data_IF_165799268499
#
_entry.id   IF_165799268499
#
_cell.length_a   1.000
_cell.length_b   1.000
_cell.length_c   1.000
_cell.angle_alpha   90.00
_cell.angle_beta   90.00
_cell.angle_gamma   90.00
#
_symmetry.space_group_name_H-M   'P 1'
#
loop_
_entity.id
_entity.type
_entity.pdbx_description
1 polymer ?
#
# COMPACT_ATOMS: atom_id res chain seq x y z
N UNK A 1 -16.31 30.27 -66.39
CA UNK A 1 -15.90 30.74 -65.33
C UNK A 1 -17.47 30.28 -64.19
N UNK A 2 -16.96 29.57 -63.47
CA UNK A 2 -18.38 29.00 -62.57
C UNK A 2 -16.95 29.00 -61.07
N UNK A 3 -17.19 29.69 -60.49
CA UNK A 3 -16.67 29.70 -58.92
C UNK A 3 -17.51 29.20 -57.93
N UNK A 4 -17.48 28.74 -57.19
CA UNK A 4 -18.33 28.24 -55.63
C UNK A 4 -18.88 27.42 -55.60
N UNK A 5 -18.38 25.98 -55.14
CA UNK A 5 -19.10 25.07 -54.76
C UNK A 5 -17.95 24.41 -53.49
N UNK A 6 -17.13 24.62 -53.72
CA UNK A 6 -15.80 23.62 -52.59
C UNK A 6 -15.49 24.68 -51.25
N UNK A 7 -16.21 25.35 -50.93
CA UNK A 7 -16.69 25.93 -49.36
C UNK A 7 -17.05 25.33 -48.30
N UNK A 8 -17.78 24.52 -48.52
CA UNK A 8 -19.30 24.05 -47.43
C UNK A 8 -18.64 22.59 -46.71
N UNK A 9 -17.54 22.14 -47.45
CA UNK A 9 -17.13 20.57 -46.97
C UNK A 9 -16.45 20.53 -46.34
N UNK A 10 -15.89 21.95 -44.88
CA UNK A 10 -14.47 21.66 -44.17
C UNK A 10 -15.52 22.15 -42.55
N UNK A 11 -16.16 22.80 -42.44
CA UNK A 11 -17.11 22.64 -41.15
C UNK A 11 -17.87 21.59 -40.70
N UNK A 12 -17.59 20.12 -40.97
CA UNK A 12 -18.41 18.81 -40.62
C UNK A 12 -17.40 17.77 -40.08
N UNK A 13 -16.10 18.11 -39.92
CA UNK A 13 -15.22 17.07 -39.56
C UNK A 13 -14.29 18.07 -38.27
N UNK A 14 -14.93 18.73 -37.28
CA UNK A 14 -14.48 19.70 -36.45
C UNK A 14 -16.08 19.01 -34.79
N UNK A 15 -16.71 18.16 -35.12
CA UNK A 15 -17.67 17.64 -34.02
C UNK A 15 -17.17 16.20 -33.50
N UNK A 16 -16.42 15.71 -33.35
CA UNK A 16 -16.03 14.45 -33.45
C UNK A 16 -14.48 14.38 -32.22
N UNK A 17 -14.31 15.45 -31.93
CA UNK A 17 -13.11 15.69 -30.53
C UNK A 17 -13.40 16.43 -29.17
N UNK A 18 -14.65 16.58 -28.78
CA UNK A 18 -14.90 16.28 -27.74
C UNK A 18 -15.86 15.72 -26.44
N UNK A 19 -15.35 14.34 -27.08
CA UNK A 19 -15.95 13.29 -26.34
C UNK A 19 -14.71 12.50 -25.61
N UNK A 20 -14.37 12.84 -24.96
CA UNK A 20 -13.31 12.21 -24.20
C UNK A 20 -12.42 12.76 -22.85
N UNK A 21 -13.38 13.99 -22.34
CA UNK A 21 -13.15 14.50 -21.09
C UNK A 21 -14.46 14.64 -19.98
N UNK A 22 -15.18 13.55 -20.06
CA UNK A 22 -16.09 13.02 -18.38
C UNK A 22 -16.17 11.83 -18.49
N UNK A 23 -15.19 11.63 -17.93
CA UNK A 23 -15.42 10.11 -17.40
C UNK A 23 -16.46 9.64 -15.96
N UNK A 24 -16.82 8.77 -15.90
CA UNK A 24 -18.18 8.83 -15.13
C UNK A 24 -17.74 9.36 -13.38
N UNK A 25 -18.99 10.00 -12.76
CA UNK A 25 -18.71 10.31 -11.46
C UNK A 25 -19.46 8.94 -10.89
N UNK A 26 -17.82 8.58 -10.63
CA UNK A 26 -18.11 7.39 -9.83
C UNK A 26 -18.22 7.75 -8.60
N UNK A 27 -19.56 8.41 -8.43
CA UNK A 27 -20.26 8.40 -7.18
C UNK A 27 -20.28 7.40 -6.33
N UNK A 28 -19.22 6.90 -5.32
CA UNK A 28 -19.02 6.00 -4.37
C UNK A 28 -20.58 5.94 -3.44
N UNK A 29 -21.09 5.00 -3.30
CA UNK A 29 -22.57 5.15 -2.52
C UNK A 29 -22.49 5.12 -1.32
N UNK A 30 -23.15 6.00 -0.70
CA UNK A 30 -23.27 6.64 0.86
C UNK A 30 -23.43 5.23 1.45
N UNK A 31 -23.28 4.01 1.12
CA UNK A 31 -23.97 2.73 1.44
C UNK A 31 -22.47 2.18 2.40
N UNK A 32 -21.26 2.51 2.36
CA UNK A 32 -19.89 2.12 3.62
C UNK A 32 -19.95 2.83 4.97
N UNK A 33 -21.37 2.87 5.43
CA UNK A 33 -21.67 3.28 6.62
C UNK A 33 -22.12 2.11 7.65
N UNK A 34 -21.16 1.68 8.56
CA UNK A 34 -21.43 0.97 9.08
C UNK A 34 -20.49 -0.43 8.70
N UNK A 35 -19.50 -0.80 9.29
CA UNK A 35 -18.79 -1.85 9.42
C UNK A 35 -19.84 -2.65 10.31
N UNK A 36 -20.02 -3.71 10.45
CA UNK A 36 -20.68 -4.28 11.58
C UNK A 36 -19.50 -4.72 12.53
N UNK A 37 -19.99 -3.85 13.42
CA UNK A 37 -18.68 -4.15 14.90
C UNK A 37 -19.40 -5.43 15.96
N UNK A 38 -19.35 -6.59 15.31
CA UNK A 38 -19.94 -7.29 16.20
C UNK A 38 -19.41 -8.76 15.48
N UNK A 39 -18.46 -9.29 14.57
CA UNK A 39 -18.19 -10.61 14.07
C UNK A 39 -16.93 -11.64 13.90
N UNK A 40 -16.35 -10.46 14.62
CA UNK A 40 -14.30 -10.17 14.70
C UNK A 40 -13.91 -11.44 14.34
N UNK A 41 -14.83 -12.12 15.65
CA UNK A 41 -13.62 -13.65 16.66
C UNK A 41 -14.43 -14.50 15.67
N UNK A 42 -15.08 -15.05 15.17
CA UNK A 42 -15.58 -16.54 14.91
C UNK A 42 -14.76 -16.37 13.02
N UNK A 43 -14.93 -15.26 12.55
CA UNK A 43 -14.24 -15.72 11.15
C UNK A 43 -12.69 -15.73 11.44
N UNK A 44 -11.81 -15.01 12.11
CA UNK A 44 -10.61 -15.33 12.34
C UNK A 44 -10.02 -17.07 12.27
N UNK A 45 -10.77 -17.63 12.13
CA UNK A 45 -10.06 -19.45 11.66
C UNK A 45 -11.20 -20.30 10.65
N UNK A 46 -12.00 -19.13 9.95
CA UNK A 46 -12.87 -19.45 8.69
C UNK A 46 -12.44 -19.03 7.45
N UNK A 47 -11.70 -18.23 7.38
CA UNK A 47 -10.95 -18.57 5.96
C UNK A 47 -9.74 -19.30 5.76
N UNK A 48 -10.77 -20.50 5.00
CA UNK A 48 -10.12 -21.39 4.28
C UNK A 48 -9.98 -21.76 2.82
N UNK A 49 -9.05 -22.57 2.23
CA UNK A 49 -9.30 -22.86 0.52
C UNK A 49 -9.24 -21.54 0.26
N UNK A 50 -9.90 -21.30 -0.81
CA UNK A 50 -9.12 -20.16 -1.89
C UNK A 50 -9.55 -18.81 -1.41
N UNK A 51 -10.49 -18.50 -0.43
CA UNK A 51 -10.12 -17.03 0.43
C UNK A 51 -8.84 -16.68 1.23
N UNK A 52 -8.37 -17.86 1.49
CA UNK A 52 -7.17 -17.66 2.21
C UNK A 52 -5.80 -18.04 1.07
N UNK A 53 -5.71 -18.56 0.35
CA UNK A 53 -5.21 -18.28 -0.94
C UNK A 53 -4.81 -16.91 -2.21
N UNK A 54 -5.99 -16.30 -2.16
CA UNK A 54 -6.19 -14.91 -2.59
C UNK A 54 -5.57 -14.11 -1.49
N UNK A 55 -6.23 -14.06 -0.19
CA UNK A 55 -5.37 -13.20 1.23
C UNK A 55 -3.74 -13.30 1.17
N UNK A 56 -3.15 -14.60 0.68
CA UNK A 56 -1.82 -14.43 0.77
C UNK A 56 -1.04 -14.19 -0.44
N UNK A 57 -2.10 -13.77 -1.69
CA UNK A 57 -1.57 -13.48 -3.17
C UNK A 57 -1.80 -11.98 -2.97
N UNK A 58 -2.95 -11.81 -2.12
CA UNK A 58 -2.66 -9.84 -1.87
C UNK A 58 -1.47 -9.25 -1.18
N UNK A 59 -1.31 -10.23 0.18
CA UNK A 59 -0.31 -10.05 1.39
C UNK A 59 0.85 -10.27 0.32
N UNK A 60 1.00 -11.07 -0.38
CA UNK A 60 2.49 -11.03 -1.17
C UNK A 60 2.81 -9.87 -2.26
N UNK A 61 1.68 -9.39 -2.86
CA UNK A 61 1.71 -8.14 -4.15
C UNK A 61 1.95 -7.04 -2.99
N UNK A 62 0.84 -6.78 -1.79
CA UNK A 62 1.31 -5.74 -1.03
C UNK A 62 2.88 -5.46 -0.66
N UNK A 63 3.21 -6.63 -0.23
CA UNK A 63 5.25 -6.80 0.09
C UNK A 63 6.05 -6.41 -1.04
N UNK A 64 5.39 -7.10 -2.21
CA UNK A 64 6.71 -6.65 -3.27
C UNK A 64 6.31 -5.25 -3.80
N UNK A 65 5.22 -4.58 -4.09
CA UNK A 65 4.73 -3.21 -4.13
C UNK A 65 5.83 -2.25 -2.65
N UNK A 66 5.57 -2.78 -2.46
CA UNK A 66 6.40 -1.63 -0.56
C UNK A 66 7.71 -1.94 -0.79
N UNK A 67 8.15 -2.89 -1.28
CA UNK A 67 9.49 -3.20 -1.98
C UNK A 67 10.20 -2.44 -2.79
N UNK A 68 9.29 -2.15 -4.24
CA UNK A 68 9.16 -1.29 -4.66
C UNK A 68 9.27 -0.13 -5.65
N UNK A 69 8.32 0.37 -4.23
CA UNK A 69 7.51 1.76 -3.85
C UNK A 69 9.25 2.65 -3.04
N UNK A 70 9.80 1.55 -2.12
CA UNK A 70 10.81 1.50 -1.62
C UNK A 70 12.10 2.11 -2.34
N UNK A 71 12.35 1.59 -3.37
CA UNK A 71 13.52 1.59 -4.65
C UNK A 71 13.20 2.76 -5.18
N UNK A 72 11.97 3.21 -5.39
CA UNK A 72 11.74 4.14 -6.22
C UNK A 72 11.95 5.26 -5.31
N UNK A 73 11.57 5.59 -4.07
CA UNK A 73 11.65 6.31 -3.00
C UNK A 73 13.13 6.92 -3.11
N UNK A 74 13.92 5.65 -3.17
CA UNK A 74 15.36 5.77 -2.84
C UNK A 74 16.23 6.44 -3.91
N UNK A 75 15.12 6.07 -4.93
CA UNK A 75 16.12 6.22 -6.46
C UNK A 75 15.67 7.94 -6.40
N UNK A 76 14.50 7.97 -6.63
CA UNK A 76 14.50 10.00 -6.42
C UNK A 76 14.83 10.88 -5.74
N UNK A 77 15.14 10.24 -4.62
CA UNK A 77 16.43 10.79 -3.77
C UNK A 77 17.44 11.28 -4.34
N UNK A 78 18.09 9.93 -4.56
CA UNK A 78 19.79 9.73 -5.11
C UNK A 78 19.75 11.26 -6.15
N UNK A 79 18.76 10.56 -7.39
CA UNK A 79 18.57 11.65 -8.12
C UNK A 79 18.40 13.45 -7.75
N UNK A 80 17.82 13.57 -6.75
CA UNK A 80 17.55 15.26 -6.51
C UNK A 80 16.61 15.46 -6.82
N UNK A 81 15.26 14.41 -7.13
CA UNK A 81 14.11 14.95 -7.95
C UNK A 81 13.09 15.33 -6.61
N UNK A 82 12.93 16.33 -6.26
CA UNK A 82 12.02 17.06 -5.61
C UNK A 82 10.95 16.97 -6.00
N UNK A 83 10.41 17.27 -7.20
CA UNK A 83 9.11 17.30 -7.01
C UNK A 83 8.48 15.95 -7.70
N UNK A 84 9.37 14.69 -8.56
CA UNK A 84 8.77 13.37 -8.07
C UNK A 84 8.52 12.92 -6.61
N UNK A 85 9.50 13.19 -5.75
CA UNK A 85 9.65 13.35 -4.34
C UNK A 85 8.36 13.18 -3.52
N UNK A 86 7.91 14.34 -3.84
CA UNK A 86 6.72 15.01 -3.41
C UNK A 86 5.27 14.50 -4.20
N UNK A 87 5.49 14.21 -5.46
CA UNK A 87 4.17 13.45 -6.11
C UNK A 87 4.01 12.21 -5.68
N UNK A 88 5.29 11.64 -5.41
CA UNK A 88 5.55 9.91 -5.14
C UNK A 88 5.01 10.06 -3.76
N UNK A 89 5.40 10.45 -2.89
CA UNK A 89 4.86 10.81 -1.34
C UNK A 89 3.34 10.63 -0.70
N UNK A 90 2.61 11.65 -1.95
CA UNK A 90 1.45 11.73 -2.04
C UNK A 90 0.90 10.61 -2.40
N UNK A 91 1.29 9.80 -3.49
CA UNK A 91 0.71 8.44 -3.90
C UNK A 91 1.02 7.36 -2.98
N UNK A 92 1.76 7.37 -2.15
CA UNK A 92 2.40 6.47 -0.79
C UNK A 92 1.13 6.34 0.01
N UNK A 93 1.03 7.68 0.54
CA UNK A 93 0.03 8.06 1.61
C UNK A 93 -1.43 7.58 1.00
N UNK A 94 -1.82 7.93 -0.25
CA UNK A 94 -3.08 7.32 -0.65
C UNK A 94 -3.11 5.94 -0.70
N UNK A 95 -1.85 5.08 -1.27
CA UNK A 95 -2.12 3.40 -1.39
C UNK A 95 -1.89 2.81 -0.21
N UNK A 96 -1.01 3.66 0.84
CA UNK A 96 -1.41 2.71 2.33
C UNK A 96 -3.06 3.28 3.14
N UNK A 97 -3.13 4.60 3.43
CA UNK A 97 -4.65 4.75 3.71
C UNK A 97 -5.93 3.49 2.56
N UNK A 98 -5.65 3.72 1.89
CA UNK A 98 -7.30 3.12 0.87
C UNK A 98 -6.78 1.87 0.56
N UNK A 99 -5.65 1.05 0.50
CA UNK A 99 -5.60 -0.30 0.49
C UNK A 99 -4.74 -1.22 1.44
N UNK A 100 -3.74 -0.26 1.81
CA UNK A 100 -2.71 -1.38 2.56
C UNK A 100 -3.46 -1.01 3.90
N UNK A 101 -3.59 0.15 4.77
CA UNK A 101 -4.61 -0.01 6.13
C UNK A 101 -5.70 -0.82 6.20
N UNK A 102 -6.92 -0.95 5.63
CA UNK A 102 -7.82 -1.69 5.72
C UNK A 102 -7.44 -2.97 5.73
N UNK A 103 -6.07 -3.27 4.49
CA UNK A 103 -5.99 -4.78 4.28
C UNK A 103 -5.58 -5.10 5.82
N UNK A 104 -4.39 -4.42 6.20
CA UNK A 104 -3.78 -5.01 7.71
C UNK A 104 -4.59 -4.38 9.10
N UNK A 105 -6.08 -3.78 8.71
CA UNK A 105 -6.31 -3.81 10.11
C UNK A 105 -7.31 -4.88 10.84
N UNK A 106 -7.50 -5.80 10.16
CA UNK A 106 -8.13 -7.11 10.60
C UNK A 106 -6.54 -7.82 10.67
N UNK A 107 -6.75 -7.84 12.33
CA UNK A 107 -5.21 -8.83 12.66
C UNK A 107 -5.26 -10.42 13.01
N UNK A 108 -6.04 -10.96 12.40
CA UNK A 108 -6.26 -12.36 12.11
C UNK A 108 -4.85 -12.94 11.69
N UNK A 109 -4.80 -11.90 10.52
CA UNK A 109 -3.05 -12.53 10.12
C UNK A 109 -2.07 -13.10 11.19
N UNK A 110 -2.06 -12.15 11.55
CA UNK A 110 -0.65 -12.14 12.69
C UNK A 110 -0.51 -13.20 13.68
N UNK A 111 -1.98 -13.84 13.74
CA UNK A 111 -1.99 -15.05 14.45
C UNK A 111 -2.25 -16.29 14.01
N UNK A 112 -2.53 -16.25 12.32
CA UNK A 112 -2.57 -17.26 11.59
C UNK A 112 -0.99 -18.12 11.08
N UNK A 113 -0.42 -19.09 11.59
CA UNK A 113 0.76 -19.70 11.03
C UNK A 113 1.15 -19.42 9.90
N UNK A 114 0.25 -19.82 8.56
CA UNK A 114 0.51 -19.43 7.05
C UNK A 114 1.47 -17.85 6.64
N UNK A 115 0.25 -17.05 7.91
CA UNK A 115 0.25 -15.41 7.53
C UNK A 115 0.74 -15.18 8.30
N UNK A 116 1.55 -15.55 9.14
CA UNK A 116 2.03 -14.52 10.25
C UNK A 116 3.42 -13.71 9.89
N UNK A 117 4.47 -14.27 8.96
CA UNK A 117 5.65 -14.30 8.68
C UNK A 117 5.47 -13.30 7.87
N UNK A 118 4.06 -13.62 6.95
CA UNK A 118 3.76 -12.46 5.80
C UNK A 118 3.09 -10.96 5.87
N UNK A 119 2.61 -11.07 7.23
CA UNK A 119 1.71 -10.29 8.13
C UNK A 119 2.71 -9.52 8.67
N UNK A 120 3.64 -10.06 9.19
CA UNK A 120 4.95 -8.90 9.59
C UNK A 120 5.50 -8.50 8.77
N UNK A 121 6.11 -8.78 7.36
CA UNK A 121 7.10 -8.09 7.02
C UNK A 121 6.68 -7.03 5.71
N UNK A 122 5.09 -7.06 5.93
CA UNK A 122 4.22 -5.87 5.03
C UNK A 122 4.26 -4.88 6.10
N UNK A 123 4.18 -4.61 7.64
CA UNK A 123 3.84 -4.00 8.31
C UNK A 123 5.30 -3.75 8.79
N UNK A 124 6.43 -4.36 8.63
CA UNK A 124 7.57 -3.97 8.53
C UNK A 124 8.00 -2.96 7.16
N UNK A 125 7.90 -3.46 6.24
CA UNK A 125 7.79 -2.64 5.04
C UNK A 125 7.29 -1.56 4.46
N UNK A 126 5.85 -1.31 5.27
CA UNK A 126 4.97 -0.16 5.71
C UNK A 126 5.59 0.86 6.38
N UNK A 127 6.01 0.50 7.72
CA UNK A 127 6.63 1.26 8.84
C UNK A 127 8.25 2.23 8.33
N UNK A 128 9.32 1.13 7.62
CA UNK A 128 10.45 1.46 6.63
C UNK A 128 9.83 2.66 5.43
N UNK A 129 8.74 2.37 4.38
CA UNK A 129 8.16 3.65 3.91
C UNK A 129 7.63 4.76 4.40
N UNK A 130 7.32 5.18 5.70
CA UNK A 130 6.79 5.56 6.83
C UNK A 130 7.67 6.53 7.37
N UNK A 131 8.81 5.36 8.02
CA UNK A 131 10.49 6.32 8.18
C UNK A 131 10.53 6.95 6.87
N UNK A 132 10.76 6.71 6.11
CA UNK A 132 11.49 7.46 4.81
C UNK A 132 10.66 8.31 4.50
N UNK A 133 9.56 8.65 4.66
CA UNK A 133 8.24 9.35 4.48
C UNK A 133 8.34 10.73 5.15
N UNK A 134 9.65 10.46 6.65
CA UNK A 134 9.59 11.36 7.88
C UNK A 134 7.95 11.65 8.85
N UNK A 135 6.90 10.82 8.44
CA UNK A 135 6.32 10.65 9.15
C UNK A 135 6.30 9.60 10.68
N UNK A 136 6.82 10.39 11.91
CA UNK A 136 7.36 9.93 12.77
C UNK A 136 6.22 9.69 13.48
N UNK A 137 4.97 9.65 13.59
CA UNK A 137 3.58 9.23 14.37
C UNK A 137 3.11 8.15 14.09
N UNK A 138 3.02 7.77 12.78
CA UNK A 138 2.17 6.64 12.28
C UNK A 138 3.69 5.79 12.73
N UNK A 139 5.24 5.85 11.97
CA UNK A 139 5.90 4.76 13.19
C UNK A 139 5.84 4.28 13.99
N UNK A 140 5.88 5.34 15.00
CA UNK A 140 5.58 5.13 16.43
C UNK A 140 4.71 4.04 16.63
N UNK A 141 3.04 4.49 15.94
CA UNK A 141 2.21 3.84 16.26
C UNK A 141 1.99 2.45 15.39
N UNK A 142 2.91 2.06 14.12
CA UNK A 142 2.85 0.68 14.05
C UNK A 142 3.78 -0.27 14.64
N UNK A 143 5.03 0.58 15.26
CA UNK A 143 6.12 -0.03 15.95
C UNK A 143 4.94 -0.81 17.25
N UNK A 144 4.02 0.12 18.01
CA UNK A 144 3.73 -0.02 18.95
C UNK A 144 2.70 -1.45 18.45
N UNK A 145 2.12 -1.05 17.20
CA UNK A 145 1.23 -2.37 16.94
C UNK A 145 1.97 -3.53 16.91
N UNK A 146 2.80 -3.46 16.18
CA UNK A 146 3.41 -4.58 15.75
C UNK A 146 4.17 -5.22 17.15
N UNK A 147 4.46 -4.72 17.93
CA UNK A 147 5.40 -5.11 18.90
C UNK A 147 4.19 -5.71 19.52
N UNK A 148 2.53 -5.72 19.56
CA UNK A 148 1.75 -6.01 20.83
C UNK A 148 0.90 -7.29 19.66
N UNK A 149 1.10 -7.15 18.21
CA UNK A 149 0.58 -8.65 17.47
C UNK A 149 1.22 -9.64 17.70
N UNK A 150 3.14 -9.15 17.85
CA UNK A 150 3.81 -10.14 17.65
C UNK A 150 4.53 -10.57 18.81
N UNK A 151 3.56 -10.12 19.80
CA UNK A 151 4.09 -10.83 21.57
C UNK A 151 4.50 -12.21 21.44
N UNK A 152 5.66 -12.73 22.31
CA UNK A 152 5.84 -14.13 22.11
C UNK A 152 6.27 -14.75 20.72
N UNK A 153 6.46 -13.96 19.79
CA UNK A 153 7.34 -14.26 18.63
C UNK A 153 8.23 -13.25 17.91
N UNK A 154 9.21 -12.99 19.16
CA UNK A 154 10.50 -12.21 18.79
C UNK A 154 11.61 -12.97 17.90
N UNK A 155 11.30 -14.36 17.90
CA UNK A 155 12.34 -15.34 16.73
C UNK A 155 11.38 -15.72 15.84
N UNK A 156 10.73 -14.93 15.44
CA UNK A 156 10.25 -15.17 14.37
C UNK A 156 10.76 -14.29 13.27
N UNK A 157 11.36 -15.45 12.19
CA UNK A 157 12.44 -14.68 11.44
C UNK A 157 11.48 -13.96 9.89
N UNK A 158 12.20 -12.92 9.98
CA UNK A 158 11.62 -11.20 8.70
C UNK A 158 12.17 -11.24 8.19
N UNK A 159 12.14 -10.77 7.44
CA UNK A 159 12.54 -9.84 6.07
C UNK A 159 12.87 -8.37 5.91
N UNK A 160 13.84 -7.91 6.67
CA UNK A 160 13.95 -6.77 7.54
C UNK A 160 15.37 -6.31 7.69
N UNK A 161 16.29 -5.58 7.10
CA UNK A 161 15.39 -4.54 6.22
C UNK A 161 15.72 -5.29 5.43
N UNK A 162 15.32 -5.03 3.94
CA UNK A 162 14.78 -5.38 2.67
C UNK A 162 16.79 -6.20 2.20
N UNK A 163 16.59 -7.37 1.73
CA UNK A 163 17.63 -7.99 1.21
C UNK A 163 18.31 -8.45 2.50
N UNK A 164 18.01 -8.56 3.58
CA UNK A 164 18.28 -9.46 4.97
C UNK A 164 17.30 -9.87 5.77
N UNK A 165 17.99 -11.32 6.44
CA UNK A 165 16.82 -11.93 7.11
C UNK A 165 17.00 -11.41 8.56
N UNK A 166 16.53 -11.45 9.74
CA UNK A 166 16.57 -11.20 11.19
C UNK A 166 15.30 -11.49 11.80
N UNK A 167 15.37 -12.06 12.91
CA UNK A 167 14.45 -11.81 14.17
C UNK A 167 13.89 -10.73 14.14
N UNK A 168 12.44 -10.95 14.33
CA UNK A 168 11.30 -9.58 14.30
C UNK A 168 11.91 -9.07 15.58
N UNK A 169 12.00 -9.85 16.92
CA UNK A 169 12.73 -8.78 18.15
C UNK A 169 13.60 -7.85 17.50
N UNK A 170 14.19 -8.67 16.71
CA UNK A 170 16.02 -7.74 16.48
C UNK A 170 15.71 -6.39 15.66
N UNK A 171 14.73 -7.04 14.30
CA UNK A 171 14.39 -5.88 13.17
C UNK A 171 13.63 -5.08 14.09
N UNK A 172 12.84 -4.87 15.31
CA UNK A 172 12.12 -3.98 16.11
C UNK A 172 13.03 -3.01 16.57
N UNK A 173 14.17 -3.02 17.12
CA UNK A 173 15.10 -2.75 17.77
C UNK A 173 15.59 -1.96 16.41
N UNK A 174 16.32 -2.56 15.35
CA UNK A 174 16.64 -1.64 14.34
C UNK A 174 15.56 -0.57 13.65
N UNK A 175 14.30 -1.14 13.20
CA UNK A 175 13.04 -0.04 12.87
C UNK A 175 13.34 0.99 13.98
N UNK A 176 13.32 1.07 14.97
CA UNK A 176 13.64 2.03 16.31
C UNK A 176 14.65 3.09 16.24
N UNK A 177 15.77 2.17 16.13
CA UNK A 177 17.37 2.99 16.19
C UNK A 177 17.35 3.87 14.87
N UNK A 178 16.32 3.47 13.71
CA UNK A 178 16.66 4.08 12.51
C UNK A 178 18.18 3.66 11.69
N UNK A 179 19.01 2.43 12.34
CA UNK A 179 19.97 2.34 11.73
C UNK A 179 19.87 1.92 10.49
N UNK A 180 20.20 2.25 9.53
CA UNK A 180 20.36 1.75 8.00
C UNK A 180 21.75 0.76 8.72
N UNK A 181 21.79 -0.51 7.94
CA UNK A 181 23.18 -1.74 7.89
C UNK A 181 23.31 -0.49 6.52
N UNK A 182 24.97 -0.41 6.63
CA UNK A 182 26.01 0.60 6.03
C UNK A 182 26.11 0.06 4.28
#
# INVERSE_FOLDING_TARGET
MSMSATRILVALCLAVSLSACWGPNYRVPDNFAEAPKEVVEEEELALRGDELAQRKLSLERAYSDLEHFHDTLVSLRYRKNRNGTILFVSFLESYMSTYLDPMLANRWQAKHPDMKRLDANVRFAQTELLRQMKDGRRVRRNIKDIKKLFKGSEDLVIDYPYGETHPLGESLVMLRKGKRTS
#
